data_IF_434658061924
#
_entry.id   IF_434658061924
#
_cell.length_a   1.000
_cell.length_b   1.000
_cell.length_c   1.000
_cell.angle_alpha   90.00
_cell.angle_beta   90.00
_cell.angle_gamma   90.00
#
_symmetry.space_group_name_H-M   'P 1'
#
loop_
_entity.id
_entity.type
_entity.pdbx_description
1 polymer ?
#
# COMPACT_ATOMS: atom_id res chain seq x y z
N UNK A 1 11.67 1.82 1.26
CA UNK A 1 12.98 2.38 1.20
C UNK A 1 13.80 3.67 1.21
N UNK A 2 14.08 4.03 2.82
CA UNK A 2 14.65 5.65 2.24
C UNK A 2 15.78 6.06 3.41
N UNK A 3 16.41 7.18 3.26
CA UNK A 3 17.13 7.86 4.33
C UNK A 3 16.67 7.80 5.80
N UNK A 4 17.50 7.43 6.68
CA UNK A 4 17.05 7.81 8.26
C UNK A 4 17.05 9.51 7.93
N UNK A 5 16.03 10.62 7.76
CA UNK A 5 16.31 12.10 7.99
C UNK A 5 16.58 12.67 8.95
N UNK A 6 16.27 12.67 9.97
CA UNK A 6 16.21 13.27 11.41
C UNK A 6 17.49 12.50 12.27
N UNK A 7 18.06 13.51 12.74
CA UNK A 7 19.04 13.53 13.64
C UNK A 7 18.55 13.08 14.63
N UNK A 8 17.56 13.16 14.95
CA UNK A 8 16.80 13.20 16.80
C UNK A 8 16.02 11.63 16.37
N UNK A 9 15.48 11.26 15.43
CA UNK A 9 15.30 10.06 15.32
C UNK A 9 16.07 8.72 14.92
N UNK A 10 17.15 9.04 14.37
CA UNK A 10 18.64 8.64 14.79
C UNK A 10 19.14 8.22 15.64
N UNK A 11 19.10 9.40 17.04
CA UNK A 11 19.83 9.35 18.04
C UNK A 11 18.99 8.30 18.91
N UNK A 12 17.17 8.64 18.81
CA UNK A 12 16.63 7.66 19.68
C UNK A 12 16.05 6.19 18.99
N UNK A 13 16.44 5.78 17.76
CA UNK A 13 15.93 4.57 17.29
C UNK A 13 16.80 3.94 16.65
N UNK A 14 17.97 4.39 16.33
CA UNK A 14 18.84 3.73 15.38
C UNK A 14 19.96 3.77 15.50
N UNK A 15 20.44 4.41 16.27
CA UNK A 15 22.27 4.74 16.78
C UNK A 15 22.48 3.39 17.28
N UNK A 16 22.11 2.83 18.39
CA UNK A 16 22.46 2.06 19.29
C UNK A 16 21.88 0.93 18.71
N UNK A 17 21.29 0.20 17.80
CA UNK A 17 21.08 -0.54 16.55
C UNK A 17 22.38 -0.81 15.89
N UNK A 18 23.06 0.10 15.88
CA UNK A 18 24.69 0.01 14.93
C UNK A 18 24.46 0.43 13.19
N UNK A 19 23.01 1.21 13.20
CA UNK A 19 23.15 2.13 11.74
C UNK A 19 24.02 3.36 11.64
N UNK A 20 24.18 3.98 10.81
CA UNK A 20 24.88 5.27 9.91
C UNK A 20 24.13 5.65 9.63
N UNK A 21 24.20 7.24 10.03
CA UNK A 21 23.14 8.38 9.27
C UNK A 21 22.74 8.11 8.05
N UNK A 22 23.45 7.71 6.86
CA UNK A 22 23.86 6.95 5.86
C UNK A 22 22.76 5.99 5.47
N UNK A 23 22.69 4.98 6.19
CA UNK A 23 22.02 3.72 6.08
C UNK A 23 20.58 3.71 5.36
N UNK A 24 20.50 2.66 4.36
CA UNK A 24 18.50 2.64 4.40
C UNK A 24 17.96 2.24 4.93
N UNK A 25 16.66 2.54 5.20
CA UNK A 25 15.60 1.68 6.50
C UNK A 25 14.27 1.63 5.40
N UNK A 26 13.79 0.90 6.07
CA UNK A 26 12.65 0.71 5.81
C UNK A 26 11.59 2.10 6.21
N UNK A 27 10.87 2.39 5.32
CA UNK A 27 9.81 3.66 5.86
C UNK A 27 8.27 3.29 6.07
N UNK A 28 7.47 2.05 5.43
CA UNK A 28 6.55 1.55 5.42
C UNK A 28 6.55 0.06 4.88
N UNK A 29 5.47 -0.53 5.00
CA UNK A 29 5.41 -1.76 4.79
C UNK A 29 6.04 -2.55 4.90
N UNK A 30 6.15 -4.28 4.12
CA UNK A 30 7.55 -5.08 5.21
C UNK A 30 8.53 -4.86 5.25
N UNK A 31 9.61 -3.66 4.83
CA UNK A 31 10.41 -3.19 4.84
C UNK A 31 10.56 -2.50 6.07
N UNK A 32 9.50 -2.29 6.28
CA UNK A 32 10.08 -1.03 7.91
C UNK A 32 9.40 -2.22 8.87
N UNK A 33 8.27 -3.24 8.43
CA UNK A 33 7.75 -4.13 9.49
C UNK A 33 9.37 -5.16 9.65
N UNK A 34 9.99 -5.65 8.81
CA UNK A 34 10.77 -6.66 8.97
C UNK A 34 12.08 -6.28 8.95
N UNK A 35 12.15 -4.70 9.27
CA UNK A 35 13.68 -4.37 9.07
C UNK A 35 14.90 -5.01 10.02
N UNK A 36 14.13 -5.63 11.37
CA UNK A 36 15.49 -5.87 12.30
C UNK A 36 15.55 -7.58 11.43
N UNK A 37 14.99 -7.64 11.00
CA UNK A 37 15.70 -9.01 9.75
C UNK A 37 16.10 -8.88 8.35
N UNK A 38 15.68 -7.87 7.91
CA UNK A 38 16.15 -7.79 6.82
C UNK A 38 17.73 -6.87 6.53
N UNK A 39 17.66 -6.35 7.39
CA UNK A 39 19.04 -5.48 7.48
C UNK A 39 19.86 -6.49 7.84
N UNK A 40 21.42 -5.48 7.19
CA UNK A 40 23.21 -6.21 7.88
C UNK A 40 23.26 -5.06 8.98
N UNK A 41 22.45 -3.98 8.91
CA UNK A 41 23.03 -2.90 9.50
C UNK A 41 23.19 -3.09 11.41
N UNK A 42 23.52 -4.38 11.77
CA UNK A 42 23.54 -4.76 13.08
C UNK A 42 25.41 -4.39 14.05
N UNK A 43 25.47 -4.68 15.04
CA UNK A 43 27.07 -4.20 15.28
C UNK A 43 27.88 -5.40 15.12
N UNK A 44 26.79 -6.55 14.78
CA UNK A 44 27.11 -7.83 14.70
C UNK A 44 27.11 -8.21 13.33
N UNK A 45 26.80 -8.04 12.68
CA UNK A 45 26.75 -7.64 10.86
C UNK A 45 27.48 -6.97 9.97
N UNK A 46 27.80 -5.60 10.65
CA UNK A 46 29.00 -4.83 10.40
C UNK A 46 29.99 -5.32 9.43
N UNK A 47 30.82 -5.61 8.45
CA UNK A 47 31.65 -5.98 8.25
C UNK A 47 32.63 -4.73 8.90
N UNK A 48 34.28 -4.88 8.82
CA UNK A 48 35.17 -4.07 9.30
C UNK A 48 36.63 -4.58 8.99
N UNK A 49 37.21 -3.45 8.60
CA UNK A 49 38.59 -3.64 7.81
C UNK A 49 39.59 -2.57 8.81
N UNK A 50 40.14 -3.25 9.41
CA UNK A 50 41.51 -2.28 10.17
C UNK A 50 42.76 -2.30 9.20
N UNK A 51 42.74 -1.13 8.66
CA UNK A 51 43.50 -0.21 7.55
C UNK A 51 45.27 0.32 8.56
N UNK A 52 46.26 0.10 8.24
CA UNK A 52 47.70 0.93 8.52
C UNK A 52 46.95 2.11 7.71
N UNK A 53 47.25 3.70 7.65
CA UNK A 53 47.31 4.59 7.18
C UNK A 53 48.66 5.28 6.85
N UNK A 54 49.15 6.20 5.98
CA UNK A 54 50.57 6.83 5.81
C UNK A 54 50.11 8.29 6.52
N UNK A 55 51.08 8.53 6.51
CA UNK A 55 51.14 10.50 6.83
C UNK A 55 50.09 11.44 6.00
N UNK A 56 49.38 10.93 4.87
CA UNK A 56 48.46 11.58 3.57
C UNK A 56 47.48 10.69 4.06
N UNK A 57 46.48 9.84 4.47
CA UNK A 57 45.50 9.21 4.53
C UNK A 57 45.22 8.40 3.77
N UNK A 58 46.51 7.97 2.98
CA UNK A 58 46.45 6.69 1.86
C UNK A 58 46.70 5.38 2.98
N UNK A 59 45.78 4.64 2.57
CA UNK A 59 46.03 2.47 2.72
C UNK A 59 47.44 2.42 2.62
N UNK A 60 47.99 2.63 3.79
CA UNK A 60 49.65 1.63 3.39
C UNK A 60 49.29 0.48 3.48
N UNK A 61 48.22 -0.45 4.60
CA UNK A 61 48.23 -2.07 4.49
C UNK A 61 46.75 -2.74 5.40
N UNK A 62 46.63 -3.13 4.96
CA UNK A 62 45.38 -4.19 5.61
C UNK A 62 45.56 -4.71 6.64
N UNK A 63 45.47 -4.84 7.89
CA UNK A 63 45.86 -5.33 9.11
C UNK A 63 44.39 -6.57 9.75
N UNK A 64 43.32 -6.18 9.22
CA UNK A 64 42.39 -6.92 9.41
C UNK A 64 40.98 -7.46 8.67
N UNK A 65 40.08 -7.94 8.03
CA UNK A 65 39.24 -7.46 7.79
C UNK A 65 37.79 -8.66 8.37
N UNK A 66 36.86 -8.08 8.44
CA UNK A 66 35.48 -8.91 9.16
C UNK A 66 34.53 -9.10 8.15
N UNK A 67 34.51 -10.24 6.89
CA UNK A 67 33.59 -9.61 6.38
C UNK A 67 31.79 -9.40 6.97
N UNK A 68 31.02 -8.45 6.40
CA UNK A 68 29.68 -8.15 6.61
C UNK A 68 28.87 -9.84 5.97
N UNK A 69 27.63 -9.18 7.27
CA UNK A 69 26.84 -10.49 7.08
C UNK A 69 25.69 -9.64 6.63
N UNK A 70 25.00 -10.99 5.69
CA UNK A 70 23.96 -10.53 4.84
C UNK A 70 22.35 -10.03 5.72
N UNK A 71 21.69 -9.58 6.07
CA UNK A 71 20.39 -9.84 6.57
C UNK A 71 19.52 -10.79 5.72
N UNK A 72 18.25 -11.26 6.59
CA UNK A 72 17.83 -12.60 6.23
C UNK A 72 16.64 -12.48 4.67
N UNK A 73 16.79 -13.15 4.19
CA UNK A 73 15.66 -13.44 3.49
C UNK A 73 14.02 -13.37 3.80
N UNK A 74 13.09 -13.05 3.38
CA UNK A 74 11.65 -12.70 3.75
C UNK A 74 11.10 -13.15 2.08
N UNK A 75 10.45 -14.62 2.59
CA UNK A 75 9.23 -14.58 1.62
C UNK A 75 7.84 -14.23 1.99
N UNK A 76 6.84 -13.92 1.35
CA UNK A 76 6.06 -13.29 1.17
C UNK A 76 4.63 -14.70 0.24
N UNK A 77 3.74 -14.39 1.02
CA UNK A 77 2.55 -15.52 -0.06
C UNK A 77 2.06 -14.81 -1.14
N UNK A 78 2.40 -13.90 -1.39
CA UNK A 78 2.09 -13.31 -2.63
C UNK A 78 2.26 -14.03 -4.04
N UNK A 79 1.32 -14.74 -4.71
CA UNK A 79 1.39 -15.17 -5.93
C UNK A 79 1.88 -13.99 -6.96
N UNK A 80 2.78 -14.08 -7.81
CA UNK A 80 3.35 -12.54 -8.69
C UNK A 80 2.35 -13.01 -10.00
N UNK A 81 2.04 -13.69 -10.24
CA UNK A 81 0.85 -14.46 -11.29
C UNK A 81 -0.24 -13.77 -11.38
N UNK A 82 -1.79 -14.13 -9.83
CA UNK A 82 -2.41 -13.66 -9.32
C UNK A 82 -2.45 -11.84 -9.17
N UNK A 83 -1.02 -11.39 -8.43
CA UNK A 83 -0.91 -10.07 -8.21
C UNK A 83 -1.41 -9.40 -9.50
N UNK A 84 -0.26 -9.35 -10.70
CA UNK A 84 -0.77 -8.84 -11.89
C UNK A 84 -2.02 -8.59 -12.43
N UNK A 85 -2.53 -10.30 -12.46
CA UNK A 85 -3.86 -10.45 -12.74
C UNK A 85 -4.86 -9.21 -11.79
N UNK A 86 -4.96 -9.24 -10.59
CA UNK A 86 -5.51 -8.56 -9.65
C UNK A 86 -5.38 -7.31 -10.35
N UNK A 87 -4.10 -6.73 -10.23
CA UNK A 87 -3.95 -5.09 -10.72
C UNK A 87 -4.74 -4.72 -12.02
N UNK A 88 -4.58 -6.14 -13.08
CA UNK A 88 -4.87 -5.31 -14.21
C UNK A 88 -6.84 -5.01 -14.32
N UNK A 89 -6.99 -6.11 -13.49
CA UNK A 89 -8.19 -6.43 -13.28
C UNK A 89 -8.80 -5.34 -12.64
N UNK A 90 -8.32 -4.56 -11.79
CA UNK A 90 -8.80 -3.30 -11.07
C UNK A 90 -9.00 -2.27 -11.48
N UNK A 91 -7.35 -2.11 -12.62
CA UNK A 91 -7.52 -0.78 -13.71
C UNK A 91 -8.31 -1.18 -14.54
N UNK A 92 -8.84 -1.47 -14.94
CA UNK A 92 -9.54 -1.91 -16.41
C UNK A 92 -10.58 -1.75 -16.01
N UNK A 93 -11.38 -2.23 -14.39
CA UNK A 93 -12.63 -1.86 -13.58
C UNK A 93 -12.81 -0.67 -13.62
N UNK A 94 -11.99 -0.12 -12.94
CA UNK A 94 -11.64 1.64 -12.58
C UNK A 94 -11.96 2.59 -13.77
N UNK A 95 -11.13 2.18 -14.78
CA UNK A 95 -11.58 2.46 -16.04
C UNK A 95 -13.08 2.98 -16.28
N UNK A 96 -13.42 1.74 -16.73
CA UNK A 96 -14.72 1.35 -17.02
C UNK A 96 -15.39 1.86 -16.12
N UNK A 97 -15.82 2.08 -14.86
CA UNK A 97 -16.80 2.41 -13.90
C UNK A 97 -16.77 3.72 -14.29
N UNK A 98 -15.36 4.49 -14.44
CA UNK A 98 -15.26 5.88 -14.73
C UNK A 98 -15.81 5.99 -16.17
N UNK A 99 -15.57 5.47 -17.31
CA UNK A 99 -15.95 5.96 -18.36
C UNK A 99 -17.64 5.61 -18.57
N UNK A 100 -18.29 4.56 -17.43
CA UNK A 100 -19.64 4.74 -17.47
C UNK A 100 -20.36 5.76 -16.61
N UNK A 101 -19.98 6.31 -15.32
CA UNK A 101 -19.91 8.14 -15.12
C UNK A 101 -19.50 8.55 -15.62
N UNK A 102 -19.03 8.40 -16.46
CA UNK A 102 -19.08 10.17 -17.33
C UNK A 102 -19.99 9.99 -18.82
N UNK A 103 -20.16 9.38 -19.04
CA UNK A 103 -21.52 9.13 -19.97
C UNK A 103 -22.85 9.27 -19.59
N UNK A 104 -22.96 8.71 -18.37
CA UNK A 104 -24.30 8.57 -17.49
C UNK A 104 -24.25 10.60 -16.95
N UNK A 105 -23.41 11.52 -16.69
CA UNK A 105 -23.35 12.24 -16.27
C UNK A 105 -23.51 13.22 -17.54
N UNK A 106 -23.52 12.46 -18.88
CA UNK A 106 -23.38 13.98 -20.00
C UNK A 106 -25.04 13.65 -20.96
N UNK A 107 -25.98 12.73 -19.90
CA UNK A 107 -26.97 12.51 -20.22
C UNK A 107 -27.97 13.15 -19.82
N UNK A 108 -28.27 14.11 -20.31
CA UNK A 108 -29.69 14.59 -19.84
C UNK A 108 -31.44 14.14 -19.28
N UNK A 109 -31.32 12.91 -20.11
CA UNK A 109 -32.44 11.94 -19.86
C UNK A 109 -31.72 11.53 -18.63
N UNK A 110 -31.06 10.54 -18.52
CA UNK A 110 -30.34 10.47 -17.21
C UNK A 110 -30.34 11.19 -16.00
N UNK A 111 -30.24 12.22 -16.20
CA UNK A 111 -29.60 13.03 -15.21
C UNK A 111 -31.22 13.45 -14.45
N UNK A 112 -32.02 13.80 -15.43
CA UNK A 112 -33.89 14.12 -15.35
C UNK A 112 -34.35 13.25 -14.29
N UNK A 113 -34.35 11.66 -14.98
CA UNK A 113 -34.52 10.93 -14.23
C UNK A 113 -34.03 10.45 -12.88
N UNK A 114 -32.77 10.37 -12.69
CA UNK A 114 -32.24 10.19 -11.14
C UNK A 114 -32.07 11.57 -10.53
N UNK A 115 -32.69 12.82 -10.82
CA UNK A 115 -32.85 14.06 -9.95
C UNK A 115 -33.36 14.10 -9.09
N UNK A 116 -34.47 13.12 -8.47
CA UNK A 116 -34.72 13.23 -6.91
C UNK A 116 -34.03 12.28 -6.00
N UNK A 117 -33.20 11.03 -6.35
CA UNK A 117 -32.05 10.41 -6.02
C UNK A 117 -30.83 11.18 -5.70
N UNK A 118 -30.54 12.14 -6.66
CA UNK A 118 -29.09 12.99 -6.87
C UNK A 118 -29.25 14.24 -5.68
N UNK A 119 -30.67 15.05 -5.72
CA UNK A 119 -31.00 15.96 -4.99
C UNK A 119 -31.47 15.13 -2.99
N UNK A 120 -32.35 14.32 -3.21
CA UNK A 120 -32.00 14.20 -1.78
C UNK A 120 -31.09 13.59 -0.95
N UNK A 121 -29.85 13.54 -1.35
CA UNK A 121 -28.47 13.64 -0.83
C UNK A 121 -28.54 15.04 -0.87
N UNK A 122 -27.40 15.40 0.57
CA UNK A 122 -27.06 16.24 0.36
C UNK A 122 -25.65 17.00 -0.43
N UNK A 123 -26.03 16.44 -1.47
CA UNK A 123 -24.87 17.02 -2.25
C UNK A 123 -25.52 17.86 -3.76
N UNK A 124 -25.27 19.11 -3.47
CA UNK A 124 -25.61 19.88 -4.09
C UNK A 124 -24.22 19.81 -5.43
N UNK A 125 -24.62 19.13 -6.75
CA UNK A 125 -23.97 18.91 -7.72
C UNK A 125 -22.93 20.51 -8.33
N UNK A 126 -22.94 21.68 -7.63
CA UNK A 126 -22.69 22.84 -8.15
C UNK A 126 -21.29 22.50 -7.18
N UNK A 127 -21.32 22.52 -5.63
CA UNK A 127 -20.63 22.67 -4.77
C UNK A 127 -19.97 20.79 -4.58
N UNK A 128 -20.39 20.05 -4.42
CA UNK A 128 -19.93 18.84 -4.20
C UNK A 128 -20.24 17.83 -5.74
N UNK A 129 -19.84 17.73 -6.92
CA UNK A 129 -19.78 17.02 -7.62
C UNK A 129 -19.37 15.97 -7.52
N UNK A 130 -20.68 14.88 -8.42
CA UNK A 130 -19.87 13.19 -8.04
C UNK A 130 -18.89 13.27 -8.11
N UNK A 131 -17.97 12.41 -7.41
CA UNK A 131 -16.48 12.11 -7.56
C UNK A 131 -16.34 10.61 -8.89
N UNK A 132 -15.65 10.66 -9.92
CA UNK A 132 -15.42 9.71 -10.36
C UNK A 132 -14.59 8.34 -9.95
N UNK A 133 -14.42 7.60 -10.28
CA UNK A 133 -14.18 6.29 -10.02
C UNK A 133 -12.38 6.62 -10.38
N UNK A 134 -11.74 6.56 -9.10
CA UNK A 134 -9.76 7.06 -9.58
C UNK A 134 -9.75 5.77 -8.25
N UNK A 135 -9.85 5.18 -7.46
CA UNK A 135 -9.32 4.60 -6.51
C UNK A 135 -9.99 3.43 -6.48
N UNK A 136 -9.02 2.06 -5.58
CA UNK A 136 -9.75 1.04 -5.31
C UNK A 136 -8.55 0.14 -4.86
N UNK A 137 -9.73 -1.47 -4.73
CA UNK A 137 -8.50 -2.17 -3.91
C UNK A 137 -8.64 -3.31 -4.23
N UNK A 138 -7.69 -4.58 -4.56
CA UNK A 138 -8.63 -5.82 -4.25
C UNK A 138 -7.42 -7.06 -3.87
N UNK A 139 -8.15 -7.91 -2.82
CA UNK A 139 -7.12 -8.03 -1.73
C UNK A 139 -7.74 -9.61 -2.33
N UNK A 140 -6.81 -10.93 -2.18
CA UNK A 140 -7.07 -12.16 -2.44
C UNK A 140 -6.70 -12.78 -1.35
N UNK A 141 -7.45 -13.17 -0.55
CA UNK A 141 -6.78 -14.29 0.82
C UNK A 141 -7.76 -15.80 0.74
N UNK A 142 -6.66 -16.89 1.11
CA UNK A 142 -6.99 -17.95 0.98
C UNK A 142 -7.51 -18.53 2.35
N UNK A 143 -7.91 -20.10 2.00
CA UNK A 143 -8.97 -20.04 3.40
C UNK A 143 -8.07 -20.32 4.93
N UNK A 144 -6.56 -20.29 4.63
CA UNK A 144 -5.47 -20.62 5.61
C UNK A 144 -5.26 -18.63 6.25
N UNK A 145 -5.63 -17.96 5.38
CA UNK A 145 -5.58 -16.60 5.81
C UNK A 145 -4.47 -15.98 5.10
N UNK A 146 -3.71 -16.39 4.23
CA UNK A 146 -2.53 -15.98 3.65
C UNK A 146 -3.00 -15.24 2.64
N UNK A 147 -2.40 -14.10 2.25
CA UNK A 147 -2.77 -12.87 1.58
C UNK A 147 -2.02 -13.38 0.46
N UNK A 148 -2.56 -13.72 -0.80
CA UNK A 148 -2.28 -14.32 -2.30
C UNK A 148 -2.00 -13.10 -3.06
N UNK A 149 -2.83 -12.01 -3.00
CA UNK A 149 -2.55 -10.81 -3.82
C UNK A 149 -3.21 -9.50 -3.07
N UNK A 150 -2.38 -8.69 -3.04
CA UNK A 150 -2.70 -7.20 -2.66
C UNK A 150 -2.32 -5.62 -2.97
N UNK A 151 -3.34 -5.74 -4.22
CA UNK A 151 -3.55 -4.59 -4.99
C UNK A 151 -4.42 -3.12 -5.11
N UNK A 152 -3.60 -2.13 -5.11
CA UNK A 152 -3.97 -0.79 -4.87
C UNK A 152 -3.98 -0.08 -6.04
N UNK A 153 -4.95 0.85 -6.21
CA UNK A 153 -4.92 1.01 -7.65
C UNK A 153 -5.19 3.44 -7.39
N UNK A 154 -4.62 4.26 -7.91
CA UNK A 154 -3.40 3.85 -8.66
C UNK A 154 -2.58 3.30 -8.41
N UNK A 155 -1.30 2.66 -9.27
CA UNK A 155 -0.20 2.05 -9.16
C UNK A 155 0.97 2.84 -9.04
N UNK A 156 1.98 2.57 -8.37
CA UNK A 156 2.96 3.40 -8.59
C UNK A 156 4.28 2.69 -8.86
N UNK A 157 5.63 2.92 -9.44
CA UNK A 157 6.76 2.18 -9.49
C UNK A 157 7.72 2.64 -8.60
N UNK A 158 7.88 1.90 -7.01
CA UNK A 158 8.62 2.33 -6.00
C UNK A 158 10.14 2.47 -6.56
N UNK A 159 10.73 2.41 -7.51
CA UNK A 159 11.75 2.28 -8.17
C UNK A 159 12.34 3.92 -8.22
N UNK A 160 11.05 4.83 -8.76
CA UNK A 160 10.87 5.71 -8.50
C UNK A 160 11.76 7.01 -7.63
N UNK A 161 11.58 6.42 -6.67
CA UNK A 161 12.38 7.04 -5.08
C UNK A 161 13.78 6.86 -5.04
N UNK A 162 14.06 5.37 -5.44
CA UNK A 162 15.60 5.16 -5.69
C UNK A 162 16.63 6.33 -6.69
N UNK A 163 15.72 6.56 -7.80
CA UNK A 163 16.16 7.09 -9.13
C UNK A 163 15.96 8.96 -8.57
N UNK A 164 15.14 9.25 -7.96
CA UNK A 164 14.47 10.59 -7.67
C UNK A 164 13.99 11.35 -8.65
N UNK A 165 14.21 13.02 -8.74
CA UNK A 165 13.76 13.08 -10.30
C UNK A 165 12.08 13.44 -10.05
N UNK A 166 11.83 13.88 -11.24
CA UNK A 166 10.54 13.96 -11.78
C UNK A 166 9.17 13.23 -11.76
N UNK A 167 9.99 11.86 -12.18
CA UNK A 167 8.87 10.28 -11.66
C UNK A 167 8.71 10.66 -10.63
N UNK A 168 9.22 10.15 -9.33
CA UNK A 168 8.93 10.74 -7.81
C UNK A 168 8.54 12.30 -7.50
N UNK A 169 8.55 13.05 -8.38
CA UNK A 169 7.97 13.99 -7.80
C UNK A 169 6.19 13.83 -8.11
N UNK A 170 6.08 13.81 -9.73
CA UNK A 170 4.92 13.28 -10.21
C UNK A 170 3.69 12.22 -9.50
N UNK A 171 4.49 11.48 -9.08
CA UNK A 171 3.57 10.11 -7.79
C UNK A 171 3.51 10.86 -6.65
N UNK A 172 4.26 12.20 -5.68
CA UNK A 172 3.95 12.85 -4.84
C UNK A 172 2.46 13.68 -5.29
N UNK A 173 2.96 14.25 -6.82
CA UNK A 173 2.11 15.42 -6.75
C UNK A 173 0.29 14.56 -7.16
N UNK A 174 0.27 13.38 -7.15
CA UNK A 174 -1.21 13.04 -7.62
C UNK A 174 -2.15 12.91 -7.05
N UNK A 175 -3.70 13.54 -7.20
CA UNK A 175 -4.00 13.95 -6.81
C UNK A 175 -4.92 12.67 -5.68
N UNK A 176 -4.80 12.01 -6.58
CA UNK A 176 -5.10 10.11 -6.30
C UNK A 176 -4.61 9.15 -5.61
N UNK A 177 -3.09 9.96 -4.65
CA UNK A 177 -2.24 9.42 -3.78
C UNK A 177 -1.92 8.07 -3.99
N UNK A 178 -1.20 7.66 -5.02
CA UNK A 178 -1.00 6.43 -5.30
C UNK A 178 0.08 5.85 -3.75
N UNK A 179 0.86 6.26 -2.98
CA UNK A 179 1.32 5.65 -2.29
C UNK A 179 0.55 5.52 -1.16
N UNK A 180 -1.10 5.97 -1.06
CA UNK A 180 -1.88 5.23 -0.06
C UNK A 180 -2.31 3.81 -0.23
N UNK A 181 -1.95 2.22 0.45
CA UNK A 181 -2.67 1.58 -0.21
C UNK A 181 -3.76 1.25 0.64
N UNK A 182 -4.56 1.05 -0.52
CA UNK A 182 -6.24 1.52 -0.62
C UNK A 182 -6.79 0.38 0.33
N UNK A 183 -5.79 -0.89 0.35
CA UNK A 183 -6.40 -2.15 0.71
C UNK A 183 -6.30 -2.35 2.16
N UNK A 184 -5.74 -1.59 2.30
CA UNK A 184 -5.20 -1.36 4.14
C UNK A 184 -5.58 -0.43 4.58
N UNK A 185 -5.38 0.98 4.01
CA UNK A 185 -5.81 2.24 4.14
C UNK A 185 -6.86 3.32 3.93
N UNK A 186 -7.78 2.64 3.20
CA UNK A 186 -9.04 3.23 3.11
C UNK A 186 -9.93 3.11 4.30
N UNK A 187 -11.07 4.43 3.79
CA UNK A 187 -12.18 4.28 5.46
C UNK A 187 -13.39 4.20 4.84
N UNK A 188 -13.63 3.67 3.23
CA UNK A 188 -14.78 3.55 2.61
C UNK A 188 -15.63 2.86 3.16
N UNK A 189 -17.08 3.16 3.30
CA UNK A 189 -18.37 2.39 3.85
C UNK A 189 -18.25 1.01 3.22
N UNK A 190 -18.27 0.27 3.41
CA UNK A 190 -18.16 -1.39 2.93
C UNK A 190 -19.56 -1.19 2.14
N UNK A 191 -20.31 -1.48 2.20
CA UNK A 191 -21.48 -0.98 2.01
C UNK A 191 -22.22 -2.57 1.79
N UNK A 192 -23.00 -3.34 0.41
CA UNK A 192 -23.03 -4.71 0.45
C UNK A 192 -22.28 -5.62 0.58
N UNK A 193 -20.63 -5.33 0.84
CA UNK A 193 -19.87 -6.33 1.12
C UNK A 193 -20.02 -6.59 2.95
N UNK A 194 -20.57 -6.02 3.31
CA UNK A 194 -20.73 -6.47 4.85
C UNK A 194 -21.62 -7.13 4.86
N UNK A 195 -22.99 -7.47 3.96
CA UNK A 195 -24.10 -8.44 4.30
C UNK A 195 -23.44 -10.01 4.42
N UNK A 196 -22.53 -10.21 4.40
CA UNK A 196 -21.82 -11.74 4.07
C UNK A 196 -21.20 -11.35 5.72
N UNK A 197 -21.08 -10.57 6.52
CA UNK A 197 -20.66 -10.50 7.94
C UNK A 197 -21.60 -10.27 8.71
N UNK A 198 -22.90 -9.55 8.20
CA UNK A 198 -24.04 -9.70 9.20
C UNK A 198 -24.96 -11.00 8.71
N UNK A 199 -24.70 -11.75 7.28
CA UNK A 199 -25.60 -13.35 7.46
C UNK A 199 -25.04 -14.15 8.37
N UNK A 200 -23.81 -13.97 8.44
CA UNK A 200 -22.43 -15.18 9.16
C UNK A 200 -22.93 -14.89 10.43
N UNK A 201 -22.86 -13.45 11.00
CA UNK A 201 -23.30 -13.49 12.28
C UNK A 201 -24.91 -14.08 12.85
N UNK A 202 -25.86 -13.65 11.64
CA UNK A 202 -26.86 -14.12 12.20
C UNK A 202 -26.98 -15.69 12.17
N UNK A 203 -26.41 -16.51 11.67
CA UNK A 203 -26.31 -18.15 11.16
C UNK A 203 -25.60 -18.17 12.79
N UNK A 204 -24.64 -17.74 12.98
CA UNK A 204 -24.08 -18.35 14.52
C UNK A 204 -24.41 -18.25 15.75
N UNK A 205 -25.39 -17.02 15.59
CA UNK A 205 -26.40 -16.65 16.57
C UNK A 205 -27.34 -17.03 17.00
N UNK A 206 -27.97 -17.97 15.80
CA UNK A 206 -29.29 -18.81 15.46
C UNK A 206 -29.97 -17.74 15.59
N UNK A 207 -29.98 -16.57 14.60
CA UNK A 207 -31.00 -15.45 13.94
C UNK A 207 -31.34 -15.90 12.50
N UNK A 208 -30.63 -16.74 11.99
CA UNK A 208 -30.88 -17.06 10.61
C UNK A 208 -31.17 -18.12 10.54
N UNK A 209 -31.20 -19.02 9.76
CA UNK A 209 -31.08 -20.42 8.82
C UNK A 209 -31.11 -20.82 7.70
N UNK A 210 -29.79 -21.51 6.82
CA UNK A 210 -29.44 -21.50 5.84
C UNK A 210 -30.55 -21.81 4.68
N UNK A 211 -31.77 -22.21 5.63
CA UNK A 211 -32.87 -22.07 4.06
C UNK A 211 -34.35 -21.05 4.31
N UNK A 212 -34.36 -20.37 5.49
CA UNK A 212 -35.26 -19.61 5.49
C UNK A 212 -35.27 -18.32 4.72
N UNK A 213 -36.08 -17.90 4.15
CA UNK A 213 -36.65 -16.80 3.19
C UNK A 213 -36.71 -15.45 3.84
N UNK A 214 -36.22 -14.57 3.58
CA UNK A 214 -36.18 -13.05 3.98
C UNK A 214 -37.17 -12.26 2.92
N UNK A 215 -38.26 -11.85 3.34
CA UNK A 215 -38.96 -10.61 2.23
C UNK A 215 -38.15 -9.56 2.91
N UNK A 216 -37.55 -9.00 2.01
CA UNK A 216 -37.37 -7.23 1.94
C UNK A 216 -38.71 -6.51 1.67
N UNK A 217 -39.26 -5.93 2.08
CA UNK A 217 -40.49 -5.32 1.77
C UNK A 217 -40.96 -3.42 1.29
N UNK A 218 -39.14 -3.43 1.25
CA UNK A 218 -38.48 -1.50 0.72
C UNK A 218 -38.43 -1.15 1.77
#
# INVERSE_FOLDING_TARGET
IGKIQNYDTYYASYKDKGYALSDLIGLDGVEKTMEDWLTPCTTQRVGKRVVEIDRYGAVSRTLSTTEATDGNNIKLTIDTNLQRIAESALEENINYIRDQQERLLKSDVWLDANKADLQGTTRDFETNPIELAEKGAVVVIDMEGRVLALASYPPYDPNAFIVGGEAAADILLDSRNPLVNYAIGSRDTPGSIFKMVTATAGLLHGQLTLTETISDLG
#
